data_IF_594504935158
#
_entry.id   IF_594504935158
#
_cell.length_a   1.000
_cell.length_b   1.000
_cell.length_c   1.000
_cell.angle_alpha   90.00
_cell.angle_beta   90.00
_cell.angle_gamma   90.00
#
_symmetry.space_group_name_H-M   'P 1'
#
loop_
_entity.id
_entity.type
_entity.pdbx_description
1 polymer ?
#
# COMPACT_ATOMS: atom_id res chain seq x y z
N UNK A 1 -14.76 45.66 7.59
CA UNK A 1 -14.51 44.37 7.22
C UNK A 1 -15.44 43.23 6.83
N UNK A 2 -15.99 43.16 6.08
CA UNK A 2 -16.69 42.03 5.66
C UNK A 2 -16.22 40.88 5.22
N UNK A 3 -16.72 39.51 6.42
CA UNK A 3 -16.81 38.14 6.33
C UNK A 3 -17.53 37.53 5.35
N UNK A 4 -17.59 37.19 3.72
CA UNK A 4 -18.79 36.73 3.35
C UNK A 4 -18.44 35.24 3.55
N UNK A 5 -19.98 34.50 4.27
CA UNK A 5 -19.95 33.09 4.41
C UNK A 5 -20.53 32.64 3.35
N UNK A 6 -20.13 31.65 2.58
CA UNK A 6 -20.70 31.01 1.24
C UNK A 6 -20.97 29.72 2.41
N UNK A 7 -22.21 29.60 2.08
CA UNK A 7 -23.30 28.45 2.54
C UNK A 7 -23.07 27.37 1.30
N UNK A 8 -22.98 26.57 1.29
CA UNK A 8 -22.94 25.88 -0.15
C UNK A 8 -24.18 24.85 0.02
N UNK A 9 -25.78 24.77 -0.26
CA UNK A 9 -26.30 23.82 -0.39
C UNK A 9 -26.42 22.53 -0.58
N UNK A 10 -26.07 21.72 -0.57
CA UNK A 10 -26.05 20.34 -0.95
C UNK A 10 -27.44 19.75 -1.30
N UNK A 11 -28.27 19.59 -2.56
CA UNK A 11 -29.47 19.05 -2.86
C UNK A 11 -29.00 17.62 -3.75
N UNK A 12 -29.42 16.58 -2.05
CA UNK A 12 -29.43 15.39 -2.72
C UNK A 12 -30.51 15.05 -2.94
N UNK A 13 -30.57 14.72 -4.79
CA UNK A 13 -31.84 13.76 -5.24
C UNK A 13 -30.85 12.40 -5.42
N UNK A 14 -31.56 11.52 -5.00
CA UNK A 14 -31.76 9.91 -4.37
C UNK A 14 -32.40 9.54 -5.57
N UNK A 15 -32.34 8.95 -6.93
CA UNK A 15 -32.61 8.82 -7.52
C UNK A 15 -32.09 7.50 -7.52
N UNK A 16 -33.45 6.20 -7.00
CA UNK A 16 -33.36 4.70 -7.04
C UNK A 16 -33.73 4.20 -8.33
N UNK A 17 -32.78 3.74 -9.31
CA UNK A 17 -32.63 2.70 -10.38
C UNK A 17 -33.02 1.37 -10.10
N UNK A 18 -34.19 0.69 -9.81
CA UNK A 18 -34.21 -0.62 -9.99
C UNK A 18 -33.86 -1.07 -11.29
N UNK A 19 -33.05 -2.64 -11.25
CA UNK A 19 -32.84 -2.96 -12.70
C UNK A 19 -33.50 -3.99 -12.44
N UNK A 20 -35.18 -3.70 -13.72
CA UNK A 20 -35.66 -4.64 -13.73
C UNK A 20 -35.31 -5.81 -14.14
N UNK A 21 -35.40 -7.21 -13.82
CA UNK A 21 -35.00 -8.57 -14.29
C UNK A 21 -36.40 -8.52 -15.24
N UNK A 22 -35.61 -9.69 -16.65
CA UNK A 22 -36.30 -10.27 -17.74
C UNK A 22 -36.74 -11.05 -17.07
N UNK A 23 -37.89 -11.24 -17.52
CA UNK A 23 -38.73 -11.98 -17.37
C UNK A 23 -38.40 -13.37 -18.07
N UNK A 24 -38.30 -14.74 -17.45
CA UNK A 24 -37.65 -16.13 -18.08
C UNK A 24 -39.24 -16.08 -18.79
N UNK A 25 -39.79 -16.05 -19.94
CA UNK A 25 -40.49 -16.80 -20.99
C UNK A 25 -40.28 -18.34 -20.99
N UNK A 26 -41.39 -19.13 -20.14
CA UNK A 26 -41.42 -20.65 -19.87
C UNK A 26 -42.46 -20.69 -21.24
N UNK A 27 -41.74 -21.84 -22.60
CA UNK A 27 -42.42 -22.02 -23.34
C UNK A 27 -42.50 -23.60 -23.16
N UNK A 28 -43.62 -23.35 -22.61
CA UNK A 28 -44.59 -24.69 -22.82
C UNK A 28 -44.90 -25.63 -24.18
N UNK A 29 -44.24 -26.68 -23.97
CA UNK A 29 -44.36 -27.14 -25.20
C UNK A 29 -45.42 -28.30 -25.16
N UNK A 30 -46.61 -27.88 -25.81
CA UNK A 30 -47.61 -28.85 -25.89
C UNK A 30 -47.36 -30.29 -26.94
N UNK A 31 -47.38 -31.15 -26.35
CA UNK A 31 -47.34 -32.90 -27.02
C UNK A 31 -48.30 -32.78 -27.44
N UNK A 32 -48.12 -32.79 -29.11
CA UNK A 32 -49.68 -33.56 -29.64
C UNK A 32 -49.29 -35.06 -29.64
N UNK A 33 -49.96 -35.66 -29.08
CA UNK A 33 -49.47 -37.32 -28.96
C UNK A 33 -50.41 -37.74 -30.53
N UNK A 34 -49.87 -38.40 -31.68
CA UNK A 34 -50.34 -39.05 -32.76
C UNK A 34 -49.95 -40.08 -32.35
N UNK A 35 -50.95 -41.34 -32.46
CA UNK A 35 -50.73 -42.53 -32.81
C UNK A 35 -50.45 -43.06 -34.50
N UNK A 36 -49.50 -44.04 -34.54
CA UNK A 36 -49.46 -44.47 -36.18
C UNK A 36 -47.53 -44.72 -35.74
N UNK A 37 -47.40 -46.30 -35.66
CA UNK A 37 -46.23 -47.08 -36.29
C UNK A 37 -45.71 -46.86 -37.75
N UNK A 38 -44.58 -46.55 -37.40
CA UNK A 38 -43.77 -46.93 -38.62
C UNK A 38 -42.07 -46.81 -37.50
N UNK A 39 -41.55 -47.99 -37.75
CA UNK A 39 -39.82 -48.56 -37.02
C UNK A 39 -38.93 -47.22 -38.44
N UNK A 40 -38.13 -46.62 -37.19
CA UNK A 40 -37.56 -45.50 -37.59
C UNK A 40 -36.19 -45.41 -36.50
N UNK A 41 -35.23 -45.70 -36.37
CA UNK A 41 -33.86 -45.42 -35.57
C UNK A 41 -33.42 -44.62 -35.96
N UNK A 42 -34.11 -43.31 -34.92
CA UNK A 42 -33.51 -42.07 -34.59
C UNK A 42 -32.11 -42.40 -33.58
N UNK A 43 -31.45 -42.17 -34.26
CA UNK A 43 -29.76 -41.46 -33.61
C UNK A 43 -30.16 -40.77 -32.78
N UNK A 44 -30.16 -40.85 -31.48
CA UNK A 44 -29.87 -39.76 -30.73
C UNK A 44 -28.10 -39.09 -31.14
N UNK A 45 -28.32 -37.87 -31.62
CA UNK A 45 -27.36 -37.00 -31.39
C UNK A 45 -26.28 -37.37 -29.78
N UNK A 46 -24.99 -38.01 -29.88
CA UNK A 46 -24.51 -37.85 -28.93
C UNK A 46 -24.12 -36.33 -28.26
N UNK A 47 -24.68 -35.41 -27.45
CA UNK A 47 -24.35 -34.37 -27.06
C UNK A 47 -23.20 -34.48 -25.73
N UNK A 48 -22.24 -34.24 -26.56
CA UNK A 48 -21.23 -34.47 -25.63
C UNK A 48 -21.39 -33.17 -24.95
N UNK A 49 -21.49 -32.62 -23.47
CA UNK A 49 -21.53 -31.25 -22.93
C UNK A 49 -20.41 -30.90 -23.13
N UNK A 50 -20.55 -29.79 -23.65
CA UNK A 50 -19.19 -28.59 -23.85
C UNK A 50 -18.64 -28.70 -22.77
N UNK A 51 -17.23 -28.60 -22.10
CA UNK A 51 -17.07 -28.50 -20.65
C UNK A 51 -17.13 -26.72 -20.55
N UNK A 52 -17.66 -26.52 -19.72
CA UNK A 52 -17.69 -25.22 -18.76
C UNK A 52 -16.22 -24.68 -19.15
N UNK A 53 -16.10 -23.62 -19.62
CA UNK A 53 -14.57 -22.42 -19.48
C UNK A 53 -13.96 -22.93 -18.07
N UNK A 54 -13.20 -23.15 -17.62
CA UNK A 54 -12.42 -23.43 -16.54
C UNK A 54 -12.22 -22.16 -15.79
N UNK A 55 -12.35 -21.61 -14.87
CA UNK A 55 -12.61 -20.20 -14.56
C UNK A 55 -11.34 -20.10 -13.52
N UNK A 56 -10.34 -18.94 -14.31
CA UNK A 56 -9.01 -18.97 -14.08
C UNK A 56 -8.63 -18.87 -12.65
N UNK A 57 -7.91 -19.48 -11.75
CA UNK A 57 -7.21 -19.46 -10.26
C UNK A 57 -6.06 -18.94 -10.22
N UNK A 58 -5.73 -18.60 -9.43
CA UNK A 58 -4.00 -18.51 -9.09
C UNK A 58 -3.35 -17.52 -9.44
N UNK A 59 -2.12 -17.64 -9.57
CA UNK A 59 -0.99 -16.80 -10.33
C UNK A 59 -1.03 -17.20 -11.77
N UNK A 60 -1.04 -15.54 -12.91
CA UNK A 60 -0.82 -15.57 -14.36
C UNK A 60 0.40 -14.72 -14.20
N UNK A 61 0.95 -15.40 -15.28
CA UNK A 61 1.82 -14.18 -15.76
C UNK A 61 1.79 -14.16 -17.48
N UNK A 62 1.32 -12.61 -17.32
CA UNK A 62 1.25 -12.08 -19.07
C UNK A 62 2.14 -10.91 -19.80
N UNK A 63 2.99 -11.28 -20.45
CA UNK A 63 3.88 -10.45 -21.04
C UNK A 63 4.60 -10.06 -19.57
N UNK A 64 5.55 -10.65 -19.30
CA UNK A 64 6.56 -10.49 -17.96
C UNK A 64 6.01 -10.19 -16.71
N UNK A 65 4.52 -9.34 -16.70
CA UNK A 65 3.33 -9.11 -15.63
C UNK A 65 2.56 -10.16 -14.89
N UNK A 66 2.76 -10.03 -13.39
CA UNK A 66 1.94 -11.16 -12.57
C UNK A 66 0.69 -10.70 -11.98
N UNK A 67 -0.26 -11.32 -12.39
CA UNK A 67 -1.82 -10.88 -12.10
C UNK A 67 -1.93 -12.69 -11.03
N UNK A 68 -3.33 -12.08 -10.19
CA UNK A 68 -3.82 -13.12 -9.37
C UNK A 68 -4.94 -13.52 -9.41
N UNK A 69 -5.45 -14.25 -9.64
CA UNK A 69 -7.08 -14.81 -10.15
C UNK A 69 -8.29 -15.21 -9.05
N UNK A 70 -9.33 -15.08 -8.54
CA UNK A 70 -10.26 -15.99 -7.80
C UNK A 70 -11.32 -16.21 -8.13
N UNK A 71 -11.56 -17.20 -8.75
CA UNK A 71 -12.81 -16.92 -9.60
C UNK A 71 -13.16 -16.73 -10.59
N UNK A 72 -12.20 -16.69 -11.17
CA UNK A 72 -12.02 -16.20 -12.66
C UNK A 72 -11.95 -14.50 -12.76
N UNK A 73 -11.59 -14.24 -11.56
CA UNK A 73 -12.04 -12.31 -11.96
C UNK A 73 -9.87 -11.89 -11.47
N UNK A 74 -9.68 -11.04 -11.64
CA UNK A 74 -8.56 -10.47 -11.62
C UNK A 74 -8.92 -9.80 -10.26
N UNK A 75 -7.65 -9.63 -9.36
CA UNK A 75 -8.06 -8.74 -8.36
C UNK A 75 -7.10 -7.98 -8.47
N UNK A 76 -7.83 -6.53 -8.45
CA UNK A 76 -7.24 -4.88 -8.64
C UNK A 76 -7.55 -4.43 -7.14
N UNK A 77 -6.61 -3.60 -7.14
CA UNK A 77 -6.39 -2.68 -6.23
C UNK A 77 -6.90 -3.42 -5.03
N UNK A 78 -6.07 -3.83 -4.61
CA UNK A 78 -6.23 -4.74 -3.20
C UNK A 78 -4.74 -5.39 -2.74
N UNK A 79 -5.08 -5.61 -1.30
CA UNK A 79 -3.68 -6.93 -0.67
C UNK A 79 -4.71 -7.74 -0.56
N UNK A 80 -3.56 -9.14 -0.96
CA UNK A 80 -4.22 -10.11 -0.47
C UNK A 80 -3.20 -10.84 0.24
N UNK A 81 -3.30 -11.90 1.28
CA UNK A 81 -2.79 -12.89 1.49
C UNK A 81 -2.71 -14.16 0.77
N UNK A 82 -1.43 -14.57 -0.02
CA UNK A 82 -1.66 -15.78 -0.52
C UNK A 82 -0.45 -16.74 0.10
N UNK A 83 -0.62 -17.85 0.56
CA UNK A 83 0.12 -18.65 1.15
C UNK A 83 0.33 -18.00 2.39
N UNK A 84 1.47 -18.02 2.35
CA UNK A 84 2.19 -17.25 3.38
C UNK A 84 2.95 -15.96 3.59
N UNK A 85 2.90 -15.56 2.43
CA UNK A 85 2.89 -14.20 1.94
C UNK A 85 1.74 -12.92 1.68
N UNK A 86 2.14 -11.94 1.91
CA UNK A 86 1.12 -10.83 1.20
C UNK A 86 1.90 -10.30 0.17
N UNK A 87 0.76 -9.74 -0.96
CA UNK A 87 1.29 -8.92 -1.72
C UNK A 87 0.20 -7.68 -1.92
N UNK A 88 0.70 -7.09 -2.86
CA UNK A 88 -0.18 -5.76 -3.37
C UNK A 88 -0.71 -5.71 -4.36
N UNK A 89 -1.65 -5.58 -5.36
CA UNK A 89 -2.05 -5.49 -6.85
C UNK A 89 -2.40 -3.96 -6.59
N UNK A 90 -2.23 -3.42 -8.09
CA UNK A 90 -2.32 -1.74 -8.37
C UNK A 90 -3.76 -2.10 -9.24
N UNK A 91 -4.23 -0.82 -9.56
CA UNK A 91 -5.71 -0.56 -9.89
C UNK A 91 -5.65 -1.37 -11.30
N UNK A 92 -4.84 -1.83 -11.65
CA UNK A 92 -5.18 -2.60 -13.50
C UNK A 92 -4.90 -4.09 -12.97
N UNK A 93 -4.14 -4.48 -11.65
CA UNK A 93 -4.79 -6.07 -11.31
C UNK A 93 -3.09 -6.08 -11.30
N UNK A 94 -2.14 -5.53 -11.65
CA UNK A 94 -0.87 -5.81 -11.78
C UNK A 94 0.26 -6.09 -10.42
N UNK A 95 0.92 -7.11 -9.97
CA UNK A 95 1.71 -7.36 -9.03
C UNK A 95 2.76 -6.52 -8.71
N UNK A 96 2.14 -5.05 -7.38
CA UNK A 96 3.30 -4.47 -7.54
C UNK A 96 4.58 -5.13 -6.61
N UNK A 97 5.64 -4.72 -7.12
CA UNK A 97 6.75 -5.30 -7.16
C UNK A 97 8.31 -3.83 -6.57
N UNK A 98 8.93 -4.07 -5.62
CA UNK A 98 10.64 -3.53 -5.65
C UNK A 98 9.72 -2.31 -5.10
N UNK A 99 9.06 -1.63 -4.27
CA UNK A 99 8.18 -0.61 -3.94
C UNK A 99 9.37 -0.47 -2.09
N UNK A 100 10.54 0.50 -2.05
CA UNK A 100 10.93 0.78 -0.17
C UNK A 100 9.62 0.94 0.95
N UNK A 101 8.54 2.28 -0.03
CA UNK A 101 7.40 2.52 0.47
C UNK A 101 6.11 2.41 -0.63
N UNK A 102 4.94 1.40 -0.34
CA UNK A 102 3.85 1.86 -1.08
C UNK A 102 2.75 1.80 -0.20
N UNK A 103 1.96 2.66 -0.50
CA UNK A 103 0.63 3.83 -0.11
C UNK A 103 -0.12 2.59 -0.69
N UNK A 104 -1.12 2.23 0.40
CA UNK A 104 -2.11 1.14 0.17
C UNK A 104 -3.55 2.32 0.50
N UNK A 105 -3.81 2.73 1.95
CA UNK A 105 -4.80 3.94 2.02
C UNK A 105 -3.72 5.20 3.19
N UNK A 106 -4.97 5.83 3.40
CA UNK A 106 -4.06 7.38 4.01
C UNK A 106 -2.99 6.83 5.44
N UNK A 107 -3.63 5.71 5.93
CA UNK A 107 -3.34 4.79 7.27
C UNK A 107 -1.96 3.90 6.99
N UNK A 108 -2.55 3.32 5.78
CA UNK A 108 -1.76 1.64 5.96
C UNK A 108 -0.38 1.83 4.87
N UNK A 109 0.62 1.43 4.92
CA UNK A 109 1.99 1.39 3.89
C UNK A 109 2.83 0.27 4.07
N UNK A 110 3.55 -0.08 2.92
CA UNK A 110 3.58 -1.75 3.10
C UNK A 110 5.52 -1.22 2.05
N UNK A 111 6.00 -1.75 2.69
CA UNK A 111 7.69 -2.23 1.95
C UNK A 111 7.49 -3.39 1.32
N UNK A 112 7.90 -3.23 -0.14
CA UNK A 112 7.55 -4.53 -1.47
C UNK A 112 8.74 -4.78 -1.85
N UNK A 113 9.14 -6.21 -1.66
CA UNK A 113 10.50 -6.68 -1.64
C UNK A 113 10.36 -6.94 -3.66
N UNK A 114 11.59 -6.96 -4.34
CA UNK A 114 11.65 -7.54 -6.45
C UNK A 114 10.68 -8.73 -6.25
N UNK A 115 10.36 -9.11 -5.55
CA UNK A 115 9.73 -10.83 -5.65
C UNK A 115 7.70 -10.26 -5.31
N UNK A 116 7.74 -9.49 -4.86
CA UNK A 116 6.36 -8.83 -4.95
C UNK A 116 5.84 -9.13 -3.09
N UNK A 117 6.56 -9.59 -2.39
CA UNK A 117 6.32 -9.57 -1.18
C UNK A 117 6.21 -8.77 -0.32
N UNK A 118 4.88 -8.19 0.68
CA UNK A 118 4.95 -6.89 1.00
C UNK A 118 4.99 -7.40 2.50
N UNK A 119 5.64 -6.61 3.26
CA UNK A 119 5.65 -6.43 4.52
C UNK A 119 4.81 -5.08 5.24
N UNK A 120 3.84 -4.82 6.09
CA UNK A 120 3.57 -3.68 6.54
C UNK A 120 4.20 -2.94 7.37
N UNK A 121 4.46 -1.66 7.01
CA UNK A 121 5.46 -1.00 7.81
C UNK A 121 4.96 -0.67 8.97
N UNK A 122 5.50 -0.05 9.93
CA UNK A 122 5.03 -0.28 11.85
C UNK A 122 4.66 1.28 11.56
N UNK A 123 4.38 1.73 12.65
CA UNK A 123 4.19 3.11 13.05
C UNK A 123 4.84 4.40 12.27
N UNK A 124 6.20 4.74 13.30
CA UNK A 124 7.33 5.21 12.70
C UNK A 124 7.52 4.94 11.10
N UNK A 125 7.29 4.11 10.72
CA UNK A 125 8.27 3.68 9.43
C UNK A 125 7.02 4.31 7.99
N UNK A 126 5.60 4.24 9.09
CA UNK A 126 4.59 4.72 7.84
C UNK A 126 4.44 6.32 8.33
N UNK A 127 5.00 6.73 9.44
CA UNK A 127 5.17 8.50 9.54
C UNK A 127 6.54 8.86 8.63
N UNK A 128 7.31 8.01 8.85
CA UNK A 128 8.45 8.24 8.10
C UNK A 128 8.11 8.36 6.26
N UNK A 129 7.10 7.29 5.67
CA UNK A 129 7.02 7.29 4.69
C UNK A 129 6.08 8.70 4.28
N UNK A 130 5.27 8.35 4.88
CA UNK A 130 4.67 10.15 4.60
C UNK A 130 5.00 11.36 4.72
N UNK A 131 6.47 11.43 5.71
CA UNK A 131 7.20 12.65 5.13
C UNK A 131 7.98 12.89 4.00
N UNK A 132 8.81 11.34 3.61
CA UNK A 132 9.68 11.24 2.64
C UNK A 132 8.10 11.44 1.64
N UNK A 133 7.15 11.38 1.30
CA UNK A 133 6.20 11.59 -0.12
C UNK A 133 6.24 13.16 0.20
N UNK A 134 6.23 14.26 1.02
CA UNK A 134 6.56 15.64 1.44
C UNK A 134 7.66 16.34 1.11
N UNK A 135 8.54 15.23 1.17
CA UNK A 135 9.90 15.44 0.60
C UNK A 135 10.34 15.21 -0.76
N UNK A 136 9.10 14.62 -1.86
CA UNK A 136 9.53 14.05 -2.76
C UNK A 136 10.52 12.89 -3.07
N UNK A 137 10.68 12.45 -1.81
CA UNK A 137 11.75 10.84 -2.01
C UNK A 137 13.27 11.47 -1.85
N UNK A 138 13.48 12.84 -1.78
CA UNK A 138 14.42 13.24 -1.81
C UNK A 138 15.36 13.14 -0.22
N UNK A 139 16.47 12.49 -0.13
CA UNK A 139 16.93 12.03 1.10
C UNK A 139 17.70 14.03 1.61
N UNK A 140 17.97 14.98 0.82
CA UNK A 140 18.95 16.11 1.56
C UNK A 140 17.25 16.94 2.24
N UNK A 141 16.53 17.11 1.44
CA UNK A 141 15.05 17.93 1.95
C UNK A 141 14.62 16.88 3.24
N UNK A 142 14.67 15.29 3.30
CA UNK A 142 14.58 14.87 4.45
C UNK A 142 15.54 15.16 5.82
N UNK A 143 16.66 15.39 5.56
CA UNK A 143 17.31 15.85 6.49
C UNK A 143 17.12 17.37 6.61
N UNK A 144 17.16 18.53 6.17
CA UNK A 144 16.70 19.64 6.31
C UNK A 144 15.44 19.50 7.03
N UNK A 145 13.99 19.01 6.92
CA UNK A 145 13.22 18.55 7.31
C UNK A 145 13.54 18.46 9.33
N UNK A 146 14.12 16.67 9.33
CA UNK A 146 14.42 16.78 10.39
C UNK A 146 15.64 17.95 11.50
N UNK A 147 16.03 18.50 11.03
CA UNK A 147 16.71 19.25 11.36
C UNK A 147 16.17 21.03 11.89
N UNK A 148 15.22 20.53 10.77
CA UNK A 148 14.61 22.30 11.08
C UNK A 148 12.86 21.83 12.02
N UNK A 149 13.60 20.86 12.99
CA UNK A 149 12.14 20.83 14.09
C UNK A 149 12.39 22.09 15.26
N UNK A 150 11.30 21.96 15.89
CA UNK A 150 11.90 23.58 16.74
C UNK A 150 12.11 22.38 18.04
N UNK A 151 13.28 23.23 18.06
CA UNK A 151 13.95 22.73 19.60
C UNK A 151 13.15 22.79 20.87
N UNK A 152 13.36 21.58 21.75
CA UNK A 152 12.69 21.16 23.05
C UNK A 152 13.67 20.23 23.70
N UNK A 153 14.21 21.11 25.00
CA UNK A 153 15.08 20.18 25.67
C UNK A 153 14.27 18.91 26.32
N UNK A 154 13.34 19.58 27.48
CA UNK A 154 12.79 18.49 28.63
C UNK A 154 11.87 17.56 27.27
N UNK A 155 11.76 16.59 26.83
CA UNK A 155 11.31 15.66 25.91
C UNK A 155 10.74 14.63 27.41
N UNK A 156 9.16 14.34 27.27
CA UNK A 156 9.19 13.61 28.08
C UNK A 156 8.36 12.44 26.81
N UNK A 157 9.44 10.86 26.51
CA UNK A 157 8.86 10.37 25.98
C UNK A 157 9.15 8.85 27.25
N UNK A 158 7.96 7.63 27.16
CA UNK A 158 8.27 6.46 27.91
C UNK A 158 9.34 5.72 27.40
N UNK A 159 10.07 5.62 25.97
CA UNK A 159 10.73 4.72 25.39
C UNK A 159 12.09 5.50 24.62
N UNK A 160 12.69 5.93 25.20
CA UNK A 160 14.58 6.43 25.09
C UNK A 160 15.01 5.78 23.81
N UNK A 161 14.06 5.38 22.92
CA UNK A 161 14.34 4.19 21.72
C UNK A 161 14.47 5.33 20.44
N UNK A 162 15.08 4.77 19.22
CA UNK A 162 15.16 5.68 18.22
C UNK A 162 13.73 6.02 17.36
N UNK A 163 13.07 4.11 17.84
CA UNK A 163 11.50 4.16 17.36
C UNK A 163 10.47 5.40 18.85
N UNK A 164 10.66 5.11 19.76
CA UNK A 164 9.97 6.41 20.44
C UNK A 164 10.20 8.39 20.17
N UNK A 165 11.50 8.08 19.85
CA UNK A 165 12.07 9.64 19.37
C UNK A 165 11.81 10.01 18.23
N UNK A 166 11.41 8.73 17.03
CA UNK A 166 11.10 8.87 16.43
C UNK A 166 9.29 9.78 15.81
N UNK A 167 8.74 8.48 16.55
CA UNK A 167 7.19 8.82 17.08
C UNK A 167 6.96 10.09 17.49
N UNK A 168 8.08 10.96 18.35
CA UNK A 168 7.60 11.83 19.09
C UNK A 168 8.27 13.20 18.13
N UNK A 169 9.06 13.25 17.20
CA UNK A 169 9.63 14.10 16.17
C UNK A 169 8.60 14.55 15.07
N UNK A 170 7.74 13.31 14.64
CA UNK A 170 6.77 12.90 13.62
C UNK A 170 5.61 13.47 14.06
N UNK A 171 4.89 13.32 15.45
CA UNK A 171 3.69 13.85 16.28
C UNK A 171 3.73 15.13 16.45
N UNK A 172 4.44 15.75 16.69
CA UNK A 172 5.21 17.15 17.43
C UNK A 172 5.42 18.28 16.36
N UNK A 173 6.28 17.59 16.18
CA UNK A 173 7.28 18.46 15.03
C UNK A 173 8.32 19.68 15.93
N UNK A 174 8.73 18.94 17.23
CA UNK A 174 9.25 19.36 17.86
C UNK A 174 10.83 17.91 18.29
N UNK A 175 11.83 18.64 18.89
CA UNK A 175 12.30 17.90 19.83
C UNK A 175 14.04 17.94 20.24
N UNK A 176 15.01 17.32 20.92
CA UNK A 176 16.40 17.60 20.69
C UNK A 176 17.25 16.61 20.10
N UNK A 177 18.14 16.77 19.93
CA UNK A 177 19.11 16.36 19.01
C UNK A 177 18.67 14.76 18.78
N UNK A 178 18.54 13.93 19.46
CA UNK A 178 18.28 12.21 19.74
C UNK A 178 16.61 12.51 19.15
N UNK A 179 15.75 13.29 18.73
CA UNK A 179 14.63 13.15 18.30
C UNK A 179 14.58 13.61 16.87
N UNK A 180 15.47 14.47 16.25
CA UNK A 180 16.25 14.90 15.04
C UNK A 180 16.36 13.90 14.50
N UNK A 181 17.58 13.01 15.00
CA UNK A 181 18.66 12.39 14.29
C UNK A 181 17.90 11.01 13.85
N UNK A 182 16.62 10.90 14.89
CA UNK A 182 15.72 9.75 14.60
C UNK A 182 14.76 9.68 13.82
N UNK A 183 14.38 11.06 14.22
CA UNK A 183 13.13 11.14 12.62
C UNK A 183 13.94 10.90 11.06
N UNK A 184 15.20 11.71 10.87
CA UNK A 184 15.96 11.28 10.03
C UNK A 184 16.42 9.93 9.37
N UNK A 185 16.90 9.44 10.23
CA UNK A 185 16.83 8.06 10.77
C UNK A 185 15.92 7.00 10.03
N UNK A 186 15.06 7.11 10.40
CA UNK A 186 13.54 6.69 10.23
C UNK A 186 13.35 6.59 8.42
N UNK A 187 13.73 7.81 8.04
CA UNK A 187 13.19 8.63 7.02
C UNK A 187 14.64 7.69 5.54
N UNK A 188 15.48 7.79 6.11
CA UNK A 188 16.83 7.13 5.59
C UNK A 188 16.40 5.71 5.31
N UNK A 189 15.87 4.94 6.41
CA UNK A 189 15.69 3.64 6.57
C UNK A 189 15.02 3.34 5.65
N UNK A 190 13.29 3.68 5.95
CA UNK A 190 12.43 3.30 5.03
C UNK A 190 12.91 3.77 3.12
N UNK A 191 13.56 4.93 3.09
CA UNK A 191 14.08 5.14 1.90
C UNK A 191 14.67 4.36 0.96
N UNK A 192 15.27 3.79 2.00
CA UNK A 192 16.17 2.09 1.25
C UNK A 192 17.71 1.96 1.90
N UNK A 193 17.96 3.29 2.48
CA UNK A 193 19.40 3.37 2.50
C UNK A 193 19.78 2.40 4.27
N UNK A 194 21.09 2.30 4.08
CA UNK A 194 21.83 1.70 5.58
C UNK A 194 22.07 2.65 6.54
N UNK A 195 21.10 2.91 7.43
CA UNK A 195 21.12 4.11 8.60
C UNK A 195 21.47 3.49 9.42
N UNK A 196 22.34 4.54 10.26
CA UNK A 196 22.83 4.07 11.60
C UNK A 196 22.52 5.52 12.37
N UNK A 197 21.48 4.87 13.64
CA UNK A 197 21.13 5.66 14.46
C UNK A 197 22.30 6.04 15.80
N UNK A 198 23.13 6.93 15.92
CA UNK A 198 23.91 6.78 16.70
C UNK A 198 24.20 8.03 17.92
N UNK A 199 24.46 7.34 19.32
CA UNK A 199 24.39 8.32 20.05
C UNK A 199 25.60 8.39 20.65
N UNK A 200 26.38 9.18 21.54
CA UNK A 200 27.58 9.69 21.97
C UNK A 200 27.75 11.20 22.05
N UNK A 201 29.07 11.59 22.29
CA UNK A 201 29.14 12.74 22.93
C UNK A 201 29.78 13.75 21.73
N UNK A 202 29.52 15.03 21.59
CA UNK A 202 30.29 16.14 20.85
C UNK A 202 31.31 17.44 21.82
N UNK A 203 32.05 17.88 21.31
CA UNK A 203 33.11 18.84 22.37
C UNK A 203 32.37 19.77 22.07
N UNK A 204 31.77 20.37 22.99
CA UNK A 204 31.12 21.87 23.65
C UNK A 204 32.02 23.13 24.33
N UNK A 205 31.78 24.34 24.06
CA UNK A 205 32.70 24.86 25.24
C UNK A 205 32.70 24.35 26.53
N UNK A 206 31.96 23.93 27.37
CA UNK A 206 31.99 23.34 28.37
C UNK A 206 31.98 21.88 28.33
N UNK A 207 33.00 21.55 27.77
CA UNK A 207 33.43 19.80 27.88
C UNK A 207 32.30 19.22 26.77
N UNK A 208 32.51 17.70 27.00
CA UNK A 208 32.06 16.62 26.33
C UNK A 208 30.17 17.22 26.39
N UNK A 209 29.39 17.18 25.83
CA UNK A 209 28.22 17.08 25.67
C UNK A 209 27.09 15.24 25.34
N UNK A 210 26.42 15.59 25.79
CA UNK A 210 25.85 14.09 25.06
C UNK A 210 25.31 14.44 23.56
N UNK A 211 24.85 13.76 22.70
CA UNK A 211 24.44 14.10 21.24
C UNK A 211 24.25 12.78 20.47
N UNK A 212 23.31 12.88 19.51
CA UNK A 212 22.71 11.98 18.47
C UNK A 212 22.79 12.38 17.14
N UNK A 213 23.18 11.45 16.47
CA UNK A 213 23.14 11.75 15.14
C UNK A 213 22.72 9.94 14.37
N UNK A 214 22.98 10.36 13.28
CA UNK A 214 22.71 9.57 11.68
C UNK A 214 24.00 9.75 10.72
N UNK A 215 24.26 8.01 10.79
CA UNK A 215 25.59 7.92 10.01
C UNK A 215 24.68 6.86 8.81
N UNK A 216 25.07 6.98 7.23
CA UNK A 216 24.62 6.42 6.50
C UNK A 216 25.96 5.66 5.69
N UNK A 217 25.94 4.40 5.27
CA UNK A 217 27.50 4.01 4.53
C UNK A 217 26.87 4.92 3.09
N UNK A 218 28.17 5.08 2.52
CA UNK A 218 28.58 5.68 1.32
C UNK A 218 27.84 4.96 0.01
N UNK A 219 28.08 4.08 0.24
CA UNK A 219 27.09 2.68 -0.80
C UNK A 219 26.00 1.73 0.34
N UNK A 220 24.58 2.45 0.20
CA UNK A 220 23.54 1.59 1.12
C UNK A 220 22.62 1.24 -0.07
N UNK A 221 23.06 -0.87 -0.32
CA UNK A 221 21.88 -0.84 -0.84
C UNK A 221 21.86 -0.25 -2.42
N UNK A 222 23.19 -0.18 -2.98
CA UNK A 222 23.10 0.23 -4.41
C UNK A 222 22.52 1.48 -4.39
N UNK A 223 22.52 2.41 -3.85
CA UNK A 223 22.24 4.15 -3.99
C UNK A 223 23.65 5.14 -3.33
N UNK A 224 23.66 6.05 -3.86
CA UNK A 224 24.67 6.47 -3.69
C UNK A 224 24.32 7.66 -2.79
N UNK A 225 24.83 7.77 -1.91
CA UNK A 225 24.13 8.82 -0.85
C UNK A 225 24.44 10.44 -1.74
N UNK A 226 23.30 11.29 -2.03
CA UNK A 226 23.57 12.34 -2.37
C UNK A 226 24.09 13.73 -1.57
N UNK A 227 25.00 14.00 -1.88
CA UNK A 227 26.06 15.19 -0.98
C UNK A 227 25.37 16.77 -1.07
#
# INVERSE_FOLDING_TARGET
>A
MNRKKITALLLSSVMALTPAMPAMAEQSTIVNYVDGTTDSTVETPDVTPTPLPEKKEGWETVDGVKYYYVNGEKITNKVKKIGKYTYCFDKTGKLVTNKPYYKVNAKTYYKIKKNGQATKLSAVETMAAIRLIKCKGNLRKAFNWSASLGYAGNIKISKKTPTGYGLYGFKTGTGDCYVMAATFYWMAKVAGYDAHYVKGYVLTKNGKGPHGWVEIDKKSNGKTIPY
#
